data_IF_263783435429
#
_entry.id   IF_263783435429
#
_cell.length_a   1.000
_cell.length_b   1.000
_cell.length_c   1.000
_cell.angle_alpha   90.00
_cell.angle_beta   90.00
_cell.angle_gamma   90.00
#
_symmetry.space_group_name_H-M   'P 1'
#
loop_
_entity.id
_entity.type
_entity.pdbx_description
1 polymer ?
#
# COMPACT_ATOMS: atom_id res chain seq x y z
N UNK A 1 23.80 51.85 16.35
CA UNK A 1 23.12 53.34 15.62
C UNK A 1 24.34 53.86 14.58
N UNK A 2 23.61 54.33 13.55
CA UNK A 2 24.31 54.63 12.31
C UNK A 2 24.97 53.52 11.36
N UNK A 3 24.43 53.09 10.27
CA UNK A 3 24.66 53.65 8.92
C UNK A 3 25.73 53.41 8.01
N UNK A 4 25.88 53.20 6.81
CA UNK A 4 24.90 53.72 5.93
C UNK A 4 25.75 52.90 4.37
N UNK A 5 25.04 52.63 3.28
CA UNK A 5 24.91 52.39 1.59
C UNK A 5 26.12 51.60 1.57
N UNK A 6 25.93 50.54 0.01
CA UNK A 6 25.46 50.79 -1.39
C UNK A 6 26.57 50.91 -2.10
N UNK A 7 27.09 49.92 -2.97
CA UNK A 7 27.64 50.23 -4.16
C UNK A 7 28.72 49.82 -4.71
N UNK A 8 28.44 48.60 -5.88
CA UNK A 8 27.94 48.39 -7.25
C UNK A 8 29.26 47.94 -8.46
N UNK A 9 27.76 47.09 -9.05
CA UNK A 9 27.97 46.52 -10.42
C UNK A 9 28.32 45.20 -10.93
N UNK A 10 27.30 44.69 -11.55
CA UNK A 10 26.53 45.12 -12.72
C UNK A 10 26.88 44.16 -14.08
N UNK A 11 26.77 43.27 -14.41
CA UNK A 11 26.93 43.34 -15.64
C UNK A 11 25.84 41.50 -16.03
N UNK A 12 24.67 41.56 -16.06
CA UNK A 12 24.22 41.77 -17.60
C UNK A 12 24.57 41.33 -18.55
N UNK A 13 23.81 39.91 -19.10
CA UNK A 13 23.33 39.89 -20.27
C UNK A 13 22.52 38.94 -20.17
N UNK A 14 20.69 39.19 -20.34
CA UNK A 14 20.05 38.51 -20.83
C UNK A 14 19.81 37.75 -21.94
N UNK A 15 19.09 36.55 -21.91
CA UNK A 15 18.16 36.03 -23.44
C UNK A 15 17.21 35.13 -22.58
N UNK A 16 16.29 36.23 -22.57
CA UNK A 16 15.03 35.89 -23.22
C UNK A 16 14.18 34.86 -23.90
N UNK A 17 13.13 33.55 -23.52
CA UNK A 17 12.11 33.20 -23.81
C UNK A 17 11.50 32.90 -22.42
N UNK A 18 10.19 33.24 -22.21
CA UNK A 18 9.08 33.09 -23.24
C UNK A 18 8.38 32.56 -23.26
N UNK A 19 7.18 32.44 -22.41
CA UNK A 19 5.78 31.27 -22.45
C UNK A 19 5.27 31.27 -21.07
N UNK A 20 4.55 31.72 -20.94
CA UNK A 20 3.11 31.62 -20.13
C UNK A 20 1.90 30.72 -20.37
N UNK A 21 1.81 30.23 -19.54
CA UNK A 21 0.41 28.92 -19.73
C UNK A 21 0.32 29.29 -18.25
N UNK A 22 -1.48 29.45 -18.34
CA UNK A 22 -2.24 29.75 -16.84
C UNK A 22 -3.73 29.17 -17.25
N UNK A 23 -3.84 27.63 -17.30
CA UNK A 23 -4.87 27.35 -16.71
C UNK A 23 -4.90 26.14 -15.44
N UNK A 24 -5.63 26.72 -14.24
CA UNK A 24 -7.25 27.23 -13.85
C UNK A 24 -7.74 25.70 -14.23
N UNK A 25 -8.35 25.34 -12.83
CA UNK A 25 -9.29 24.14 -12.74
C UNK A 25 -8.99 22.90 -12.87
N UNK A 26 -9.07 22.30 -12.19
CA UNK A 26 -10.51 21.13 -11.64
C UNK A 26 -10.68 20.67 -10.29
N UNK A 27 -11.68 21.17 -9.90
CA UNK A 27 -12.04 20.69 -8.62
C UNK A 27 -13.26 19.68 -9.08
N UNK A 28 -12.67 18.43 -9.07
CA UNK A 28 -13.55 17.26 -9.57
C UNK A 28 -14.51 17.28 -8.12
N UNK A 29 -15.48 17.46 -7.41
CA UNK A 29 -16.41 17.29 -7.73
C UNK A 29 -17.00 15.93 -6.85
N UNK A 30 -16.97 16.01 -5.54
CA UNK A 30 -18.21 15.20 -5.01
C UNK A 30 -18.73 14.28 -6.29
N UNK A 31 -19.00 13.19 -5.81
CA UNK A 31 -19.85 11.80 -6.04
C UNK A 31 -19.20 10.64 -6.60
N UNK A 32 -18.98 9.97 -5.64
CA UNK A 32 -19.45 8.50 -5.89
C UNK A 32 -19.91 8.17 -4.56
N UNK A 33 -22.00 8.67 -4.47
CA UNK A 33 -22.00 7.64 -3.96
C UNK A 33 -22.34 6.25 -4.30
N UNK A 34 -21.23 5.59 -3.34
CA UNK A 34 -21.53 4.18 -3.46
C UNK A 34 -22.35 3.60 -2.64
N UNK A 35 -23.66 3.38 -3.26
CA UNK A 35 -25.58 2.47 -2.60
C UNK A 35 -24.96 1.65 -1.16
N UNK A 36 -25.66 2.76 -0.04
CA UNK A 36 -26.43 2.02 0.81
C UNK A 36 -26.82 0.69 0.11
N UNK A 37 -26.38 -0.28 -0.04
CA UNK A 37 -26.87 -1.74 -0.03
C UNK A 37 -26.66 -2.70 1.26
N UNK A 38 -26.46 -3.07 1.97
CA UNK A 38 -27.08 -3.81 3.13
C UNK A 38 -26.98 -4.79 2.00
N UNK A 39 -25.66 -5.50 1.63
CA UNK A 39 -25.17 -7.09 1.54
C UNK A 39 -24.36 -7.69 2.91
N UNK A 40 -25.44 -7.76 3.78
CA UNK A 40 -24.92 -9.42 4.77
C UNK A 40 -25.16 -10.50 4.05
N UNK A 41 -23.87 -10.77 3.49
CA UNK A 41 -23.55 -12.40 3.00
C UNK A 41 -21.80 -11.98 2.99
N UNK A 42 -21.18 -12.25 3.81
CA UNK A 42 -19.90 -13.32 3.98
C UNK A 42 -18.95 -12.67 3.11
N UNK A 43 -18.59 -10.98 3.05
CA UNK A 43 -17.78 -10.50 2.13
C UNK A 43 -16.77 -10.20 3.68
N UNK A 44 -15.36 -11.16 3.44
CA UNK A 44 -13.83 -10.68 3.70
C UNK A 44 -14.07 -9.57 4.45
N UNK A 45 -14.06 -8.96 5.41
CA UNK A 45 -13.77 -7.53 6.13
C UNK A 45 -13.13 -6.53 5.88
N UNK A 46 -12.02 -7.44 5.08
CA UNK A 46 -10.83 -6.88 4.89
C UNK A 46 -10.53 -7.74 3.90
N UNK A 47 -9.49 -7.18 2.37
CA UNK A 47 -9.19 -7.69 0.94
C UNK A 47 -7.56 -7.34 0.74
N UNK A 48 -7.04 -7.48 -0.16
CA UNK A 48 -5.76 -7.19 -0.40
C UNK A 48 -5.56 -7.42 -1.78
N UNK A 49 -4.92 -6.74 -2.94
CA UNK A 49 -4.74 -6.46 -4.23
C UNK A 49 -3.35 -5.91 -4.94
N UNK A 50 -2.69 -6.53 -5.18
CA UNK A 50 -2.93 -8.21 -5.85
C UNK A 50 -2.65 -9.51 -4.89
N UNK A 51 -3.69 -10.39 -4.61
CA UNK A 51 -3.78 -11.72 -3.66
C UNK A 51 -2.36 -12.24 -4.01
N UNK A 52 -2.31 -12.12 -5.46
CA UNK A 52 -0.40 -13.23 -5.39
C UNK A 52 0.68 -11.94 -5.51
N UNK A 53 1.73 -12.30 -5.14
CA UNK A 53 2.82 -11.66 -5.56
C UNK A 53 3.91 -12.11 -6.16
N UNK A 54 4.49 -11.77 -7.72
CA UNK A 54 5.52 -12.90 -8.18
C UNK A 54 6.73 -12.49 -8.00
N UNK A 55 7.62 -12.87 -8.13
CA UNK A 55 9.05 -12.17 -7.89
C UNK A 55 9.87 -13.16 -8.83
N UNK A 56 11.48 -12.81 -8.93
CA UNK A 56 12.15 -13.44 -10.06
C UNK A 56 13.34 -14.05 -8.74
N UNK A 57 14.17 -14.93 -9.91
CA UNK A 57 14.97 -15.31 -8.70
C UNK A 57 16.22 -14.54 -8.40
N UNK A 58 16.75 -13.39 -8.58
CA UNK A 58 17.20 -12.17 -8.48
C UNK A 58 16.59 -11.45 -7.30
N UNK A 59 15.20 -11.40 -6.98
CA UNK A 59 14.69 -10.97 -6.22
C UNK A 59 13.82 -10.27 -6.83
N UNK A 60 13.39 -9.32 -5.89
CA UNK A 60 12.10 -7.99 -6.05
C UNK A 60 11.32 -7.75 -5.23
N UNK A 61 10.99 -6.26 -5.21
CA UNK A 61 9.66 -5.97 -4.15
C UNK A 61 8.17 -5.78 -4.64
N UNK A 62 7.33 -6.39 -4.08
CA UNK A 62 5.81 -6.14 -4.51
C UNK A 62 5.28 -5.54 -3.69
N UNK A 63 3.83 -4.57 -4.39
CA UNK A 63 3.83 -3.30 -3.29
C UNK A 63 1.90 -4.29 -3.54
N UNK A 64 1.60 -4.22 -2.54
CA UNK A 64 -0.11 -4.59 -2.09
C UNK A 64 -1.05 -3.69 -1.52
N UNK A 65 -2.00 -3.54 -1.88
CA UNK A 65 -3.19 -2.70 -1.10
C UNK A 65 -4.34 -3.50 -0.21
N UNK A 66 -4.01 -2.93 1.09
CA UNK A 66 -5.22 -3.93 2.15
C UNK A 66 -5.98 -2.44 2.68
N UNK A 67 -7.14 -2.89 1.62
CA UNK A 67 -8.23 -2.16 2.36
C UNK A 67 -9.56 -2.58 3.16
N UNK A 68 -9.50 -1.76 4.02
CA UNK A 68 -10.54 -2.27 4.93
C UNK A 68 -12.18 -1.31 4.76
N UNK A 69 -13.36 -2.49 4.58
CA UNK A 69 -14.28 -1.75 4.14
C UNK A 69 -15.28 -2.29 5.07
N UNK A 70 -15.22 -2.17 6.18
CA UNK A 70 -15.81 -2.23 7.53
C UNK A 70 -15.93 -0.82 8.12
N UNK A 71 -16.80 -0.36 8.69
CA UNK A 71 -16.57 0.58 9.12
C UNK A 71 -16.08 0.82 11.08
N UNK A 72 -15.28 -0.54 11.12
CA UNK A 72 -14.69 -0.72 12.43
C UNK A 72 -13.14 -0.63 12.11
N UNK A 73 -11.96 0.22 13.12
CA UNK A 73 -10.93 0.41 13.27
C UNK A 73 -10.21 -0.94 13.12
N UNK A 74 -9.13 -1.55 12.45
CA UNK A 74 -8.69 -3.14 12.35
C UNK A 74 -7.44 -3.06 12.37
N UNK A 75 -6.78 -3.71 13.31
CA UNK A 75 -5.05 -3.91 13.64
C UNK A 75 -4.89 -5.07 12.84
N UNK A 76 -3.93 -4.75 11.97
CA UNK A 76 -3.27 -6.26 10.83
C UNK A 76 -1.99 -6.28 11.86
N UNK A 77 -1.74 -8.06 11.62
CA UNK A 77 -0.13 -8.06 11.57
C UNK A 77 -0.19 -8.94 10.36
N UNK A 78 0.83 -9.19 9.78
CA UNK A 78 1.32 -9.74 8.76
C UNK A 78 2.82 -10.76 9.31
N UNK A 79 2.78 -12.19 8.85
CA UNK A 79 3.48 -13.40 9.66
C UNK A 79 4.10 -13.45 7.86
N UNK A 80 4.99 -13.89 7.53
CA UNK A 80 5.77 -14.90 6.59
C UNK A 80 6.37 -15.85 7.25
N UNK A 81 6.38 -16.95 6.13
CA UNK A 81 7.05 -18.18 6.93
C UNK A 81 8.31 -18.39 6.63
N UNK A 82 8.85 -17.78 5.52
CA UNK A 82 10.31 -17.67 5.21
C UNK A 82 11.46 -16.18 4.97
N UNK A 83 12.33 -17.03 6.15
CA UNK A 83 12.95 -15.53 5.88
C UNK A 83 13.85 -14.70 4.29
N UNK A 84 13.60 -15.60 3.60
CA UNK A 84 13.77 -14.63 2.37
C UNK A 84 13.00 -13.41 1.78
N UNK A 85 11.34 -13.47 2.34
CA UNK A 85 10.51 -12.65 2.55
C UNK A 85 10.56 -11.73 3.44
N UNK A 86 11.07 -10.25 3.05
CA UNK A 86 10.46 -8.95 3.87
C UNK A 86 9.20 -8.41 4.15
N UNK A 87 8.81 -8.26 4.72
CA UNK A 87 7.52 -7.31 5.00
C UNK A 87 7.37 -6.35 5.74
N UNK A 88 7.28 -5.07 4.74
CA UNK A 88 7.52 -3.84 5.65
C UNK A 88 5.64 -2.72 5.16
N UNK A 89 4.97 -2.61 6.37
CA UNK A 89 5.17 -2.59 7.65
C UNK A 89 4.73 -4.37 8.12
N UNK A 90 5.43 -4.78 9.11
CA UNK A 90 5.03 -5.95 9.81
C UNK A 90 3.43 -5.98 10.74
N UNK A 91 3.08 -4.82 11.01
CA UNK A 91 2.19 -4.32 12.25
C UNK A 91 1.77 -2.85 11.67
N UNK A 92 0.24 -2.90 11.27
CA UNK A 92 -0.13 -1.45 10.66
C UNK A 92 -1.37 -1.82 11.54
N UNK A 93 -2.59 -0.23 11.83
CA UNK A 93 -4.07 -0.12 11.73
C UNK A 93 -4.70 0.51 10.51
N UNK A 94 -5.38 0.00 10.07
CA UNK A 94 -6.51 0.51 9.30
C UNK A 94 -7.91 1.17 9.45
N UNK A 95 -7.73 2.39 9.14
CA UNK A 95 -9.37 3.20 9.48
C UNK A 95 -9.86 2.60 8.88
N UNK A 96 -11.48 2.45 9.55
CA UNK A 96 -12.23 2.05 8.52
C UNK A 96 -12.91 2.87 6.99
N UNK A 97 -13.17 2.11 6.35
CA UNK A 97 -13.07 2.83 4.79
C UNK A 97 -11.98 3.21 4.01
N UNK A 98 -10.84 2.72 4.56
CA UNK A 98 -9.45 3.13 4.38
C UNK A 98 -8.48 2.47 3.77
N UNK A 99 -7.50 2.08 2.85
CA UNK A 99 -6.45 1.59 2.60
C UNK A 99 -4.99 1.52 3.08
N UNK A 100 -4.18 0.82 2.93
CA UNK A 100 -2.63 1.28 3.83
C UNK A 100 -2.24 -0.14 2.69
N UNK A 101 -0.44 0.93 2.10
CA UNK A 101 0.28 -0.27 1.26
C UNK A 101 0.97 -1.35 2.45
N UNK A 102 1.12 -2.28 1.47
CA UNK A 102 2.50 -2.86 2.23
C UNK A 102 3.29 -3.72 1.68
N UNK A 103 4.36 -3.45 1.32
CA UNK A 103 5.96 -4.06 0.68
C UNK A 103 6.16 -5.08 1.02
N UNK A 104 6.29 -6.17 0.26
CA UNK A 104 6.79 -7.46 0.25
C UNK A 104 8.17 -7.77 -0.75
N UNK A 105 9.27 -7.52 -0.13
CA UNK A 105 10.69 -7.42 -0.61
C UNK A 105 11.34 -9.21 -0.80
N UNK A 106 11.35 -9.89 -1.62
CA UNK A 106 12.43 -10.93 -1.94
C UNK A 106 13.71 -10.73 -1.94
N UNK A 107 14.32 -11.17 -1.39
CA UNK A 107 15.48 -11.56 -1.37
C UNK A 107 15.93 -12.46 -2.52
N UNK A 108 17.51 -12.30 -3.17
CA UNK A 108 17.61 -13.37 -4.23
C UNK A 108 17.81 -14.70 -3.24
N UNK A 109 17.43 -15.61 -4.34
CA UNK A 109 17.34 -17.20 -3.89
C UNK A 109 16.62 -17.80 -4.44
N UNK A 110 16.32 -19.27 -4.17
CA UNK A 110 15.95 -20.24 -5.19
C UNK A 110 14.50 -20.44 -5.63
N UNK A 111 13.86 -20.81 -6.53
CA UNK A 111 12.91 -20.77 -7.04
C UNK A 111 11.30 -21.40 -5.87
N UNK A 112 11.01 -20.90 -5.47
CA UNK A 112 9.75 -21.09 -4.26
C UNK A 112 8.69 -20.27 -4.27
N UNK A 113 7.88 -21.29 -4.03
CA UNK A 113 6.33 -21.19 -3.62
C UNK A 113 6.42 -20.85 -2.17
N UNK A 114 5.79 -19.35 -1.78
CA UNK A 114 5.09 -19.43 -0.25
C UNK A 114 3.56 -18.61 0.37
N UNK A 115 3.64 -18.67 1.18
CA UNK A 115 2.28 -17.82 1.48
C UNK A 115 2.69 -16.27 2.74
N UNK A 116 2.59 -15.64 2.30
CA UNK A 116 2.26 -14.88 3.83
C UNK A 116 0.49 -14.35 4.26
N UNK A 117 0.68 -14.79 5.89
CA UNK A 117 -0.96 -14.81 6.19
C UNK A 117 -0.92 -13.30 7.31
N UNK A 118 -2.36 -12.87 7.06
CA UNK A 118 -2.41 -11.78 7.30
C UNK A 118 -3.23 -11.96 8.18
N UNK A 119 -3.24 -11.52 9.48
CA UNK A 119 -4.16 -12.01 10.76
C UNK A 119 -4.43 -10.41 10.71
N UNK A 120 -5.84 -10.11 10.97
CA UNK A 120 -6.68 -8.80 11.43
C UNK A 120 -8.04 -9.05 12.50
N UNK A 121 -8.07 -8.06 13.41
CA UNK A 121 -8.77 -8.06 14.27
C UNK A 121 -9.46 -6.72 14.78
N UNK A 122 -10.63 -6.44 14.50
CA UNK A 122 -11.39 -5.50 15.22
C UNK A 122 -10.62 -4.65 16.38
N UNK A 123 -11.26 -3.23 16.46
CA UNK A 123 -10.02 -2.50 17.46
C UNK A 123 -11.24 -1.19 17.78
N UNK A 124 -11.21 -1.01 18.92
CA UNK A 124 -11.54 0.03 19.51
C UNK A 124 -10.84 0.95 19.59
N UNK A 125 -11.88 2.50 19.28
CA UNK A 125 -11.19 4.07 18.93
C UNK A 125 -9.91 4.30 19.97
N UNK A 126 -9.84 3.53 20.89
CA UNK A 126 -8.45 4.09 22.27
C UNK A 126 -7.47 3.50 21.57
N UNK A 127 -7.45 2.11 21.08
CA UNK A 127 -6.05 1.73 20.61
C UNK A 127 -5.31 2.19 19.07
N UNK A 128 -4.31 2.33 19.53
CA UNK A 128 -3.09 3.25 18.49
C UNK A 128 -1.72 2.29 18.62
N UNK A 129 -1.73 0.94 19.48
CA UNK A 129 -0.95 0.47 19.06
C UNK A 129 -1.37 -1.44 18.45
N UNK A 130 -1.27 -1.46 17.15
CA UNK A 130 -2.00 -3.19 16.78
C UNK A 130 -0.81 -3.96 17.28
N UNK A 131 0.20 -4.04 17.69
CA UNK A 131 0.86 -5.10 18.81
C UNK A 131 0.44 -5.57 19.84
N UNK A 132 -0.36 -3.92 20.23
CA UNK A 132 -0.54 -3.98 22.24
C UNK A 132 -2.10 -5.02 21.71
N UNK A 133 -2.87 -4.69 20.76
CA UNK A 133 -4.05 -5.42 20.53
C UNK A 133 -4.15 -6.84 20.17
N UNK A 134 -3.07 -6.89 19.27
CA UNK A 134 -2.96 -8.75 19.28
C UNK A 134 -2.09 -9.24 20.53
N UNK A 135 -2.00 -8.69 21.11
CA UNK A 135 -1.03 -9.40 22.53
C UNK A 135 -2.12 -9.46 23.66
N UNK A 136 -3.27 -8.57 23.58
CA UNK A 136 -4.09 -8.73 24.44
C UNK A 136 -5.23 -9.53 23.66
N UNK A 137 -5.59 -10.19 22.40
CA UNK A 137 -6.55 -10.93 21.80
C UNK A 137 -5.48 -12.75 21.80
N UNK A 138 -4.31 -12.72 22.55
CA UNK A 138 -3.76 -13.52 21.92
C UNK A 138 -4.21 -14.25 23.63
N UNK A 139 -3.68 -13.16 24.89
CA UNK A 139 -4.00 -13.57 25.96
C UNK A 139 -5.61 -13.82 26.48
N UNK A 140 -6.36 -13.80 25.64
CA UNK A 140 -8.11 -14.04 25.59
C UNK A 140 -8.15 -14.98 24.91
N UNK A 141 -7.53 -15.63 24.12
CA UNK A 141 -7.79 -16.76 23.45
C UNK A 141 -8.77 -17.13 22.55
N UNK A 142 -8.87 -15.60 21.71
CA UNK A 142 -9.40 -15.66 20.61
C UNK A 142 -8.55 -15.94 19.21
N UNK A 143 -9.95 -16.97 18.45
CA UNK A 143 -9.80 -16.78 17.26
C UNK A 143 -9.26 -16.39 16.47
N UNK A 144 -8.13 -16.14 15.79
CA UNK A 144 -7.79 -14.65 14.81
C UNK A 144 -7.82 -15.19 13.74
N UNK A 145 -9.15 -14.41 12.77
CA UNK A 145 -8.70 -14.55 11.53
C UNK A 145 -7.77 -14.02 10.61
N UNK A 146 -7.62 -14.60 9.06
CA UNK A 146 -6.54 -14.55 8.26
C UNK A 146 -6.90 -14.38 7.17
N UNK A 147 -5.94 -13.76 5.66
CA UNK A 147 -5.76 -13.84 4.85
C UNK A 147 -4.40 -14.48 4.02
N UNK A 148 -4.38 -14.98 3.33
CA UNK A 148 -3.01 -15.69 2.65
C UNK A 148 -2.73 -14.76 1.09
N UNK A 149 -1.64 -14.11 1.31
CA UNK A 149 -0.98 -13.84 -0.16
C UNK A 149 -0.55 -15.14 -0.88
N UNK A 150 -0.43 -15.24 -1.63
CA UNK A 150 0.48 -16.17 -2.55
C UNK A 150 1.85 -15.57 -2.83
N UNK A 151 2.97 -16.27 -2.56
CA UNK A 151 4.24 -15.75 -3.14
C UNK A 151 4.91 -16.85 -3.74
N UNK A 152 4.86 -16.30 -5.16
CA UNK A 152 5.80 -17.35 -5.98
C UNK A 152 6.97 -16.48 -6.34
N UNK A 153 8.12 -17.30 -6.39
CA UNK A 153 9.44 -16.93 -6.79
C UNK A 153 9.72 -17.67 -7.96
N UNK A 154 10.10 -17.33 -8.70
CA UNK A 154 10.18 -18.29 -10.17
C UNK A 154 10.91 -17.37 -11.36
N UNK A 155 11.91 -18.39 -12.19
CA UNK A 155 12.57 -17.91 -13.43
C UNK A 155 11.85 -17.32 -14.83
N UNK A 156 10.31 -16.65 -14.25
CA UNK A 156 9.55 -16.27 -15.57
C UNK A 156 8.98 -15.19 -14.63
N UNK A 157 9.51 -14.07 -15.09
CA UNK A 157 8.23 -12.84 -15.07
C UNK A 157 8.95 -12.55 -16.20
N UNK A 158 8.39 -13.08 -17.39
CA UNK A 158 8.14 -12.00 -18.78
C UNK A 158 6.48 -11.66 -18.04
N UNK A 159 6.43 -10.02 -18.51
CA UNK A 159 5.52 -9.52 -18.69
C UNK A 159 4.57 -10.31 -19.98
N UNK A 160 3.50 -10.79 -19.34
CA UNK A 160 2.38 -10.61 -20.23
C UNK A 160 2.16 -9.42 -21.06
N UNK A 161 2.39 -9.16 -22.05
CA UNK A 161 2.04 -8.26 -22.93
C UNK A 161 0.98 -8.94 -23.35
N UNK A 162 0.36 -8.27 -22.62
CA UNK A 162 -1.15 -7.97 -23.79
C UNK A 162 -1.00 -7.88 -25.30
N UNK A 163 -0.75 -8.99 -25.65
CA UNK A 163 -0.90 -9.15 -27.30
C UNK A 163 -2.57 -8.26 -28.12
N UNK A 164 -2.39 -7.28 -27.83
CA UNK A 164 -3.89 -6.43 -28.60
C UNK A 164 -3.15 -6.84 -29.96
N UNK A 165 -3.41 -7.93 -30.68
CA UNK A 165 -3.56 -7.97 -32.21
C UNK A 165 -4.26 -6.87 -33.13
N UNK A 166 -3.79 -5.80 -33.15
CA UNK A 166 -3.85 -4.55 -34.31
C UNK A 166 -4.73 -5.41 -35.51
N UNK A 167 -5.75 -5.18 -35.84
CA UNK A 167 -6.34 -5.58 -36.99
C UNK A 167 -6.11 -5.67 -37.95
N UNK A 168 -5.27 -5.95 -39.01
CA UNK A 168 -5.45 -6.02 -40.60
C UNK A 168 -6.17 -7.21 -41.27
#
# INVERSE_FOLDING_TARGET
MAKEDIQKETKESNSKGGGAEKEKQDKSAKNSDCDEANSEASKVPITIDPEEARFTNSGGKSEHMVVNFTAKRMAIKIRCGNALFRVEPTHMIVEPNKCRQLTINRMPGPIQTDKAIIQYIDIEKDVQDAKAAFKAADGAGTKIPYIKIKLVAGAGCGRKMSREVLEE
#
